data_IF_724661530489
#
_entry.id   IF_724661530489
#
_cell.length_a   1.000
_cell.length_b   1.000
_cell.length_c   1.000
_cell.angle_alpha   90.00
_cell.angle_beta   90.00
_cell.angle_gamma   90.00
#
_symmetry.space_group_name_H-M   'P 1'
#
loop_
_entity.id
_entity.type
_entity.pdbx_description
1 polymer ?
#
# COMPACT_ATOMS: atom_id res chain seq x y z
N UNK A 1 31.04 44.69 34.21
CA UNK A 1 31.25 44.98 35.46
C UNK A 1 29.80 43.83 36.25
N UNK A 2 31.06 42.84 37.08
CA UNK A 2 30.93 41.75 37.98
C UNK A 2 29.62 40.57 37.42
N UNK A 3 30.05 39.14 37.51
CA UNK A 3 30.74 38.44 38.34
C UNK A 3 29.75 38.14 39.42
N UNK A 4 29.89 36.67 39.17
CA UNK A 4 29.69 35.55 40.20
C UNK A 4 29.15 34.03 39.73
N UNK A 5 29.81 33.00 39.37
CA UNK A 5 30.37 31.93 40.42
C UNK A 5 29.88 31.64 41.79
N UNK A 6 29.75 29.91 41.40
CA UNK A 6 29.91 29.24 42.70
C UNK A 6 28.91 28.08 41.77
N UNK A 7 29.93 27.32 42.03
CA UNK A 7 30.26 25.74 42.75
C UNK A 7 29.40 25.24 43.24
N UNK A 8 29.67 23.93 42.82
CA UNK A 8 29.95 21.76 43.64
C UNK A 8 28.74 21.95 44.49
N UNK A 9 28.16 20.58 44.46
CA UNK A 9 28.37 19.63 45.44
C UNK A 9 28.23 18.05 44.41
N UNK A 10 29.03 17.19 44.89
CA UNK A 10 29.14 16.08 44.90
C UNK A 10 28.35 15.30 45.46
N UNK A 11 27.50 14.49 45.09
CA UNK A 11 27.11 13.66 46.77
C UNK A 11 27.48 11.89 45.83
N UNK A 12 28.39 11.28 45.85
CA UNK A 12 28.47 9.43 46.21
C UNK A 12 28.01 9.13 47.16
N UNK A 13 26.88 8.34 46.88
CA UNK A 13 26.53 7.60 48.08
C UNK A 13 26.66 5.60 47.63
N UNK A 14 27.96 5.65 47.81
CA UNK A 14 27.84 3.63 48.01
C UNK A 14 27.24 3.41 48.92
N UNK A 15 26.41 2.07 48.37
CA UNK A 15 25.82 1.10 49.63
C UNK A 15 26.22 0.14 48.88
N UNK A 16 26.99 -0.40 50.04
CA UNK A 16 27.59 -1.74 50.16
C UNK A 16 26.60 -2.70 50.49
N UNK A 17 26.06 -4.03 49.45
CA UNK A 17 25.13 -4.74 49.91
C UNK A 17 25.93 -6.15 50.34
N UNK A 18 26.38 -6.86 50.94
CA UNK A 18 26.73 -7.79 52.15
C UNK A 18 26.23 -9.10 51.20
N UNK A 19 27.02 -9.99 50.64
CA UNK A 19 26.84 -11.16 50.24
C UNK A 19 26.92 -12.30 51.25
N UNK A 20 25.68 -13.35 51.55
CA UNK A 20 25.49 -14.09 52.22
C UNK A 20 25.47 -15.48 50.98
N UNK A 21 26.54 -16.23 51.32
CA UNK A 21 26.65 -17.58 50.27
C UNK A 21 25.24 -18.42 50.99
N UNK A 22 24.61 -18.60 49.74
CA UNK A 22 23.86 -19.97 49.93
C UNK A 22 24.10 -21.39 49.15
N UNK A 23 24.92 -22.12 49.50
CA UNK A 23 25.70 -23.26 48.38
C UNK A 23 24.61 -24.02 47.94
N UNK A 24 23.82 -23.99 46.33
CA UNK A 24 22.98 -25.21 46.13
C UNK A 24 23.83 -26.23 45.63
N UNK A 25 23.53 -27.46 46.29
CA UNK A 25 24.60 -28.33 45.90
C UNK A 25 23.30 -28.86 44.54
N UNK A 26 24.45 -29.13 43.37
CA UNK A 26 23.88 -29.69 41.88
C UNK A 26 23.78 -31.34 42.22
N UNK A 27 22.38 -31.45 41.76
CA UNK A 27 22.31 -32.48 41.89
C UNK A 27 22.16 -33.32 40.30
N UNK A 28 23.22 -34.60 40.38
CA UNK A 28 23.24 -35.24 39.21
C UNK A 28 21.73 -35.39 38.39
N UNK A 29 22.26 -35.53 36.78
CA UNK A 29 21.30 -35.89 35.99
C UNK A 29 21.32 -37.20 36.42
N UNK A 30 19.98 -37.74 36.35
CA UNK A 30 19.36 -39.19 36.23
C UNK A 30 19.04 -40.13 34.81
N UNK A 31 20.20 -40.81 34.63
CA UNK A 31 20.13 -41.28 33.21
C UNK A 31 18.61 -42.22 33.24
N UNK A 32 17.75 -41.57 32.48
CA UNK A 32 16.54 -42.22 31.46
C UNK A 32 16.91 -43.39 30.59
N UNK A 33 16.90 -44.58 30.55
CA UNK A 33 17.01 -45.15 29.60
C UNK A 33 16.31 -44.76 28.31
N UNK A 34 16.96 -45.22 27.22
CA UNK A 34 16.30 -44.22 25.68
C UNK A 34 15.06 -45.56 25.47
N UNK A 35 13.63 -45.48 25.08
CA UNK A 35 13.03 -46.64 24.37
C UNK A 35 13.76 -47.83 23.64
N UNK A 36 13.39 -48.34 23.72
CA UNK A 36 13.24 -49.63 22.61
C UNK A 36 13.03 -49.56 21.32
N UNK A 37 13.61 -49.61 20.27
CA UNK A 37 13.01 -49.21 18.90
C UNK A 37 11.88 -50.62 19.04
N UNK A 38 10.78 -49.96 18.40
CA UNK A 38 9.35 -50.46 18.09
C UNK A 38 9.29 -51.17 16.99
N UNK A 39 9.02 -52.62 16.57
CA UNK A 39 8.97 -52.83 15.03
C UNK A 39 8.36 -52.51 14.60
N UNK A 40 8.82 -52.64 13.02
CA UNK A 40 7.90 -51.72 12.29
C UNK A 40 6.86 -52.95 11.68
N UNK A 41 5.66 -51.81 11.04
CA UNK A 41 4.04 -52.63 11.00
C UNK A 41 4.23 -53.13 9.49
N UNK A 42 4.49 -54.42 9.56
CA UNK A 42 4.48 -55.61 7.88
C UNK A 42 3.48 -54.47 7.10
N UNK A 43 4.56 -54.53 5.86
CA UNK A 43 3.61 -53.50 4.73
C UNK A 43 2.07 -54.51 4.41
N UNK A 44 1.17 -53.56 3.90
CA UNK A 44 -0.23 -54.12 3.76
C UNK A 44 0.12 -53.93 1.96
N UNK A 45 -0.24 -54.76 0.77
CA UNK A 45 0.06 -54.73 -0.31
C UNK A 45 -0.56 -53.33 -1.31
N UNK A 46 0.45 -52.45 -1.44
CA UNK A 46 0.35 -51.69 -2.92
C UNK A 46 -0.80 -52.08 -3.70
N UNK A 47 -1.73 -51.56 -3.63
CA UNK A 47 -2.65 -51.19 -5.20
C UNK A 47 -2.08 -50.30 -6.02
N UNK A 48 -1.69 -50.46 -6.78
CA UNK A 48 -0.88 -49.82 -8.03
C UNK A 48 -2.11 -48.95 -8.44
N UNK A 49 -2.00 -48.11 -7.88
CA UNK A 49 -2.83 -46.86 -8.86
C UNK A 49 -2.15 -46.50 -9.75
N UNK A 50 -2.71 -46.47 -10.79
CA UNK A 50 -2.14 -45.94 -12.32
C UNK A 50 -2.81 -44.40 -12.24
N UNK A 51 -1.65 -43.22 -12.79
CA UNK A 51 -2.11 -42.15 -12.20
C UNK A 51 -2.71 -41.69 -12.92
N UNK A 52 -4.04 -41.34 -12.36
CA UNK A 52 -4.66 -40.61 -13.43
C UNK A 52 -4.22 -39.13 -13.28
N UNK A 53 -3.74 -38.86 -14.57
CA UNK A 53 -3.54 -37.67 -14.88
C UNK A 53 -5.33 -37.14 -14.66
N UNK A 54 -4.77 -36.27 -13.46
CA UNK A 54 -5.98 -35.15 -13.54
C UNK A 54 -5.52 -33.88 -14.22
N UNK A 55 -5.99 -33.82 -15.64
CA UNK A 55 -6.05 -32.51 -16.37
C UNK A 55 -6.60 -31.36 -15.48
N UNK A 56 -6.13 -30.30 -15.54
CA UNK A 56 -6.48 -29.35 -14.63
C UNK A 56 -8.15 -29.02 -15.80
N UNK A 57 -8.87 -29.52 -14.52
CA UNK A 57 -10.17 -28.82 -15.16
C UNK A 57 -9.97 -27.05 -15.21
N UNK A 58 -9.62 -26.74 -16.71
CA UNK A 58 -10.07 -25.43 -17.19
C UNK A 58 -11.68 -25.25 -17.32
N UNK A 59 -11.83 -24.03 -16.16
CA UNK A 59 -13.19 -23.60 -16.19
C UNK A 59 -12.94 -22.81 -17.03
N UNK A 60 -12.85 -23.03 -18.39
CA UNK A 60 -13.36 -21.94 -19.12
C UNK A 60 -14.58 -20.98 -18.41
N UNK A 61 -14.08 -19.73 -18.17
CA UNK A 61 -15.08 -18.66 -18.30
C UNK A 61 -15.53 -18.23 -19.36
N UNK A 62 -15.93 -18.73 -20.30
CA UNK A 62 -16.55 -18.89 -21.73
C UNK A 62 -17.24 -17.44 -21.39
N UNK A 63 -16.68 -16.56 -21.17
CA UNK A 63 -17.29 -15.52 -21.25
C UNK A 63 -17.45 -14.81 -23.19
N UNK A 64 -18.04 -14.33 -23.66
CA UNK A 64 -18.47 -13.70 -24.58
C UNK A 64 -17.51 -11.90 -24.87
N UNK A 65 -16.44 -12.07 -24.42
CA UNK A 65 -15.12 -10.93 -24.31
C UNK A 65 -15.26 -10.59 -25.59
N UNK A 66 -15.43 -8.95 -25.28
CA UNK A 66 -15.44 -7.47 -26.41
C UNK A 66 -14.08 -8.28 -27.58
N UNK A 67 -13.82 -7.72 -28.76
CA UNK A 67 -12.58 -7.63 -29.49
C UNK A 67 -11.65 -6.67 -29.00
N UNK A 68 -12.59 -5.72 -28.52
CA UNK A 68 -11.75 -4.68 -28.10
C UNK A 68 -11.06 -5.28 -26.81
N UNK A 69 -11.31 -5.83 -26.07
CA UNK A 69 -10.67 -6.75 -24.87
C UNK A 69 -9.84 -7.54 -24.90
N UNK A 70 -9.94 -8.72 -26.56
CA UNK A 70 -9.45 -9.37 -26.68
C UNK A 70 -8.15 -8.48 -27.23
N UNK A 71 -8.19 -7.86 -28.36
CA UNK A 71 -7.11 -6.95 -28.50
C UNK A 71 -5.82 -6.47 -27.30
N UNK A 72 -6.94 -5.55 -26.52
CA UNK A 72 -5.52 -5.16 -25.40
C UNK A 72 -5.03 -6.85 -24.65
N UNK A 73 -5.46 -7.53 -24.76
CA UNK A 73 -4.54 -8.82 -23.87
C UNK A 73 -4.27 -9.50 -24.67
N UNK A 74 -4.42 -9.12 -26.28
CA UNK A 74 -3.10 -9.42 -27.36
C UNK A 74 -1.70 -8.95 -27.50
N UNK A 75 -2.40 -7.36 -26.73
CA UNK A 75 -0.92 -6.61 -27.06
C UNK A 75 -0.04 -6.40 -26.01
N UNK A 76 -0.92 -7.08 -24.63
CA UNK A 76 -0.10 -7.47 -23.39
C UNK A 76 0.28 -8.78 -23.20
N UNK A 77 0.07 -9.43 -23.75
CA UNK A 77 0.45 -11.18 -23.95
C UNK A 77 1.51 -10.65 -24.89
N UNK A 78 2.03 -9.84 -26.11
CA UNK A 78 2.67 -9.98 -27.29
C UNK A 78 3.38 -8.25 -27.36
N UNK A 79 2.48 -7.28 -26.41
CA UNK A 79 3.30 -6.00 -26.41
C UNK A 79 4.29 -6.02 -25.70
N UNK A 80 5.15 -4.57 -25.72
CA UNK A 80 6.12 -4.46 -24.92
C UNK A 80 6.33 -4.45 -23.66
N UNK A 81 4.68 -4.17 -23.17
CA UNK A 81 4.36 -4.62 -21.30
C UNK A 81 4.35 -5.83 -21.22
N UNK A 82 3.97 -6.78 -22.34
CA UNK A 82 4.84 -8.53 -21.73
C UNK A 82 5.35 -8.91 -21.03
N UNK A 83 7.07 -7.94 -21.05
CA UNK A 83 8.04 -8.37 -20.39
C UNK A 83 8.11 -8.18 -18.99
N UNK A 84 7.29 -7.20 -18.55
CA UNK A 84 6.82 -6.98 -17.28
C UNK A 84 5.72 -8.20 -16.32
N UNK A 85 5.61 -8.64 -16.85
CA UNK A 85 5.13 -10.14 -16.34
C UNK A 85 5.91 -10.79 -15.44
N UNK A 86 5.89 -10.44 -14.20
CA UNK A 86 6.84 -11.24 -13.17
C UNK A 86 5.93 -12.06 -13.01
N UNK A 87 7.00 -13.44 -11.77
CA UNK A 87 6.28 -13.85 -11.25
C UNK A 87 5.60 -13.98 -10.26
N UNK A 88 3.90 -13.59 -10.02
CA UNK A 88 2.88 -13.08 -8.76
C UNK A 88 3.42 -13.50 -7.79
N UNK A 89 3.58 -15.24 -7.44
CA UNK A 89 4.34 -15.74 -6.83
C UNK A 89 5.22 -15.44 -6.02
N UNK A 90 6.39 -14.48 -6.13
CA UNK A 90 7.62 -13.61 -5.82
C UNK A 90 7.25 -12.97 -5.12
N UNK A 91 5.58 -11.47 -5.78
CA UNK A 91 5.59 -10.72 -5.30
C UNK A 91 4.15 -10.75 -4.13
N UNK A 92 3.87 -11.56 -4.64
CA UNK A 92 1.91 -11.40 -3.57
C UNK A 92 2.09 -13.04 -2.51
N UNK A 93 2.60 -13.82 -3.11
CA UNK A 93 2.92 -15.11 -2.75
C UNK A 93 1.90 -16.00 -3.24
N UNK A 94 1.85 -17.55 -2.96
CA UNK A 94 1.22 -18.61 -3.83
C UNK A 94 -0.56 -17.75 -3.75
N UNK A 95 -0.90 -17.43 -5.10
CA UNK A 95 -2.11 -17.28 -5.38
C UNK A 95 -3.07 -18.28 -5.09
N UNK A 96 -4.18 -18.82 -4.77
CA UNK A 96 -5.00 -19.91 -4.56
C UNK A 96 -5.60 -20.01 -6.00
N UNK A 97 -5.86 -19.02 -6.69
CA UNK A 97 -6.73 -18.90 -7.75
C UNK A 97 -6.41 -18.16 -9.34
N UNK A 98 -5.45 -17.59 -9.29
CA UNK A 98 -4.99 -16.92 -10.65
C UNK A 98 -4.30 -18.19 -11.01
N UNK A 99 -5.37 -18.51 -12.15
CA UNK A 99 -4.80 -20.36 -12.91
C UNK A 99 -3.28 -19.56 -13.77
N UNK A 100 -2.64 -20.68 -14.13
CA UNK A 100 -1.45 -20.76 -15.08
C UNK A 100 -1.87 -20.55 -15.94
N UNK A 101 -3.21 -20.52 -16.87
CA UNK A 101 -3.50 -19.88 -17.90
C UNK A 101 -2.80 -18.51 -18.60
N UNK A 102 -2.28 -17.94 -17.43
CA UNK A 102 -1.78 -16.65 -17.66
C UNK A 102 -0.23 -17.32 -17.23
N UNK A 103 0.04 -18.22 -17.63
CA UNK A 103 1.57 -18.63 -17.37
C UNK A 103 3.04 -17.85 -18.11
N UNK A 104 2.62 -17.10 -18.92
CA UNK A 104 3.35 -16.06 -19.45
C UNK A 104 2.82 -15.01 -18.76
N UNK A 105 2.54 -14.51 -17.67
CA UNK A 105 2.79 -13.76 -16.94
C UNK A 105 1.93 -12.32 -17.07
N UNK A 106 0.77 -12.95 -17.90
CA UNK A 106 -0.09 -11.94 -18.54
C UNK A 106 -1.69 -11.75 -17.88
N UNK A 107 -1.79 -10.52 -17.73
CA UNK A 107 -3.68 -10.46 -16.77
C UNK A 107 -4.59 -11.16 -16.98
N UNK A 108 -5.07 -12.14 -16.14
CA UNK A 108 -6.02 -12.64 -16.82
C UNK A 108 -7.67 -12.27 -17.57
N UNK A 109 -7.80 -12.81 -18.29
CA UNK A 109 -9.26 -12.20 -18.71
C UNK A 109 -10.10 -11.36 -18.00
N UNK A 110 -10.54 -12.16 -17.33
CA UNK A 110 -11.95 -11.48 -16.11
C UNK A 110 -10.93 -10.60 -15.01
N UNK A 111 -9.73 -10.47 -14.52
CA UNK A 111 -9.00 -9.22 -14.28
C UNK A 111 -8.78 -8.13 -15.37
N UNK A 112 -8.56 -8.37 -16.85
CA UNK A 112 -8.50 -7.15 -17.87
C UNK A 112 -10.03 -6.73 -18.08
N UNK A 113 -11.54 -7.54 -17.71
CA UNK A 113 -12.44 -7.00 -18.08
C UNK A 113 -12.65 -6.07 -17.12
N UNK A 114 -12.49 -6.44 -16.01
CA UNK A 114 -12.71 -5.53 -14.76
C UNK A 114 -11.42 -4.50 -14.23
N UNK A 115 -10.45 -3.84 -14.90
CA UNK A 115 -9.67 -3.36 -14.95
C UNK A 115 -9.72 -2.71 -16.28
N UNK A 116 -10.49 -2.84 -17.72
CA UNK A 116 -10.16 -2.15 -19.02
C UNK A 116 -10.10 -0.95 -18.98
N UNK A 117 -10.75 0.01 -17.60
CA UNK A 117 -9.87 1.58 -17.58
C UNK A 117 -8.92 1.41 -17.15
N UNK A 118 -7.93 0.90 -16.93
CA UNK A 118 -6.50 0.77 -16.86
C UNK A 118 -5.90 1.25 -18.23
N UNK A 119 -6.10 -0.43 -18.91
CA UNK A 119 -5.42 -0.53 -20.06
C UNK A 119 -6.15 0.34 -21.47
N UNK A 120 -7.19 0.58 -21.71
CA UNK A 120 -7.60 1.07 -22.51
C UNK A 120 -7.26 2.94 -22.03
N UNK A 121 -7.34 3.35 -21.45
CA UNK A 121 -6.54 4.61 -21.31
C UNK A 121 -5.45 5.49 -21.59
N UNK A 122 -5.73 6.48 -21.80
CA UNK A 122 -4.53 7.61 -22.44
C UNK A 122 -3.26 7.33 -21.59
N UNK A 123 -3.42 6.98 -20.42
CA UNK A 123 -2.57 7.18 -19.02
C UNK A 123 -1.72 6.08 -19.38
N UNK A 124 -2.34 5.04 -19.49
CA UNK A 124 -1.17 3.58 -19.61
C UNK A 124 -1.14 3.75 -20.79
N UNK A 125 -0.99 4.37 -22.43
CA UNK A 125 -0.20 4.56 -23.30
C UNK A 125 0.66 5.34 -23.38
N UNK A 126 0.85 6.55 -22.43
CA UNK A 126 1.38 7.02 -22.32
C UNK A 126 2.68 7.00 -20.92
N UNK A 127 2.48 6.08 -20.72
CA UNK A 127 3.45 5.24 -19.42
C UNK A 127 4.37 4.11 -20.73
N UNK A 128 3.38 3.35 -21.43
CA UNK A 128 4.22 2.38 -22.69
C UNK A 128 5.37 3.57 -23.36
N UNK A 129 4.69 4.66 -23.91
CA UNK A 129 5.58 5.25 -24.73
C UNK A 129 6.77 6.17 -23.97
N UNK A 130 6.59 6.24 -22.65
CA UNK A 130 7.85 6.28 -21.78
C UNK A 130 8.58 5.71 -21.03
N UNK A 131 8.01 4.45 -21.03
CA UNK A 131 9.05 3.16 -20.90
C UNK A 131 9.97 2.84 -21.68
N UNK A 132 10.21 3.34 -23.15
CA UNK A 132 10.96 2.85 -24.21
C UNK A 132 11.71 1.86 -24.22
N UNK A 133 10.78 0.92 -24.38
CA UNK A 133 10.88 -0.44 -24.40
C UNK A 133 12.06 -1.13 -25.64
N UNK A 134 11.81 -0.09 -27.01
CA UNK A 134 12.02 -0.61 -28.16
C UNK A 134 13.61 0.40 -28.36
N UNK A 135 13.51 1.21 -27.91
CA UNK A 135 14.85 2.37 -27.92
C UNK A 135 15.68 3.00 -26.58
N UNK A 136 15.52 2.38 -25.51
CA UNK A 136 16.23 2.51 -24.04
C UNK A 136 17.35 3.85 -24.40
N UNK A 137 17.53 4.64 -23.40
CA UNK A 137 18.35 5.59 -22.90
C UNK A 137 19.53 4.74 -22.79
N UNK A 138 20.76 4.49 -23.73
CA UNK A 138 22.08 4.35 -23.46
C UNK A 138 22.73 4.73 -22.55
N UNK A 139 23.30 4.06 -21.18
CA UNK A 139 24.07 4.88 -19.67
C UNK A 139 25.71 4.89 -20.90
N UNK A 140 25.78 5.81 -20.29
CA UNK A 140 27.64 6.96 -20.70
C UNK A 140 28.13 7.08 -19.33
N UNK A 141 27.76 7.00 -17.98
CA UNK A 141 28.16 7.46 -16.77
C UNK A 141 29.58 6.38 -16.69
N UNK A 142 30.70 6.92 -16.46
CA UNK A 142 31.93 6.22 -15.87
C UNK A 142 31.96 6.20 -14.53
N UNK A 143 31.45 6.89 -13.71
CA UNK A 143 32.01 7.61 -12.44
C UNK A 143 31.82 6.35 -11.10
N UNK A 144 32.09 6.78 -10.28
CA UNK A 144 31.72 5.72 -8.77
C UNK A 144 29.88 5.59 -8.96
N UNK A 145 29.72 4.44 -8.12
CA UNK A 145 28.12 4.03 -7.70
C UNK A 145 27.85 5.10 -7.57
N UNK A 146 26.45 5.35 -7.61
CA UNK A 146 25.35 6.15 -6.60
C UNK A 146 24.32 5.25 -6.18
N UNK A 147 24.66 5.64 -3.94
CA UNK A 147 23.44 4.80 -3.82
C UNK A 147 22.41 5.60 -3.77
N UNK A 148 21.36 5.10 -2.98
CA UNK A 148 20.04 6.21 -2.91
C UNK A 148 19.43 5.09 -2.04
N UNK A 149 19.57 5.91 -0.65
CA UNK A 149 18.60 5.58 0.53
C UNK A 149 17.10 5.56 -0.05
N UNK A 150 16.18 4.64 -0.18
CA UNK A 150 14.90 4.48 -0.23
C UNK A 150 14.06 4.48 1.09
N UNK A 151 12.72 5.16 1.93
CA UNK A 151 12.31 4.36 2.68
C UNK A 151 11.00 4.26 1.96
N UNK A 152 10.15 3.44 2.68
CA UNK A 152 8.32 3.14 2.22
C UNK A 152 8.14 2.77 3.71
N UNK A 153 6.37 2.95 3.73
CA UNK A 153 6.09 2.56 5.18
C UNK A 153 5.97 1.05 5.46
N UNK A 154 6.33 0.47 4.37
CA UNK A 154 6.83 -1.02 5.52
C UNK A 154 6.78 -2.75 4.37
N UNK A 155 8.52 -3.04 4.32
CA UNK A 155 8.77 -3.57 3.09
C UNK A 155 7.93 -4.80 2.87
N UNK A 156 6.82 -5.20 3.74
CA UNK A 156 6.30 -6.30 3.79
C UNK A 156 4.85 -6.30 2.49
N UNK A 157 4.51 -5.25 2.59
CA UNK A 157 3.50 -4.25 1.88
C UNK A 157 3.44 -4.61 0.24
N UNK A 158 3.23 -4.88 -0.47
CA UNK A 158 2.84 -4.78 -2.10
C UNK A 158 4.13 -3.57 -2.69
N UNK A 159 3.17 -2.96 -2.73
CA UNK A 159 3.79 -1.19 -2.88
C UNK A 159 5.01 -0.83 -2.62
N UNK A 160 5.23 -1.25 -1.75
CA UNK A 160 6.83 -0.90 -1.05
C UNK A 160 7.92 -2.24 -1.66
N UNK A 161 7.20 -3.70 -1.60
CA UNK A 161 8.00 -5.12 -2.25
C UNK A 161 8.70 -4.54 -3.70
N UNK A 162 7.46 -4.40 -4.65
CA UNK A 162 7.55 -3.63 -5.88
C UNK A 162 9.26 -3.07 -6.26
N UNK A 163 9.41 -2.05 -5.62
CA UNK A 163 10.61 -1.57 -5.42
C UNK A 163 11.75 -2.25 -5.23
N UNK A 164 11.70 -3.14 -4.06
CA UNK A 164 13.05 -4.06 -4.32
C UNK A 164 13.05 -5.24 -5.16
N UNK A 165 11.69 -5.50 -5.46
CA UNK A 165 12.08 -6.67 -6.55
C UNK A 165 11.71 -6.83 -7.65
N UNK A 166 11.61 -5.79 -8.15
CA UNK A 166 11.55 -5.21 -9.69
C UNK A 166 12.06 -3.88 -9.74
N UNK A 167 12.22 -2.74 -9.34
CA UNK A 167 12.85 -1.19 -9.81
C UNK A 167 14.44 -1.81 -9.73
N UNK A 168 14.47 -2.18 -8.22
CA UNK A 168 16.40 -2.31 -7.40
C UNK A 168 17.31 -3.32 -8.88
N UNK A 169 16.64 -4.10 -9.12
CA UNK A 169 17.59 -5.21 -9.89
C UNK A 169 17.27 -5.03 -10.87
N UNK A 170 16.09 -4.13 -11.96
CA UNK A 170 16.80 -3.98 -12.67
C UNK A 170 17.12 -2.93 -13.25
N UNK A 171 16.83 -1.59 -12.30
CA UNK A 171 17.88 -0.23 -12.49
C UNK A 171 19.37 -0.42 -11.96
N UNK A 172 19.84 -1.57 -11.42
CA UNK A 172 21.14 -2.37 -11.46
C UNK A 172 21.63 -2.64 -11.96
N UNK A 173 21.27 -3.62 -12.98
CA UNK A 173 21.09 -4.16 -14.23
C UNK A 173 21.99 -3.03 -15.33
N UNK A 174 20.31 -2.42 -15.17
CA UNK A 174 20.52 -0.99 -16.69
C UNK A 174 21.68 -0.11 -16.96
N UNK A 175 22.22 -0.25 -15.20
CA UNK A 175 23.00 0.94 -15.55
C UNK A 175 24.50 0.47 -14.75
N UNK A 176 24.85 -0.93 -15.07
CA UNK A 176 25.99 -1.65 -14.76
C UNK A 176 26.49 -1.47 -13.40
N UNK A 177 25.40 -1.48 -12.09
CA UNK A 177 25.82 -1.32 -10.75
C UNK A 177 25.80 0.08 -10.58
N UNK A 178 25.77 1.28 -11.66
CA UNK A 178 26.25 2.76 -11.12
C UNK A 178 25.15 3.26 -10.35
N UNK A 179 23.99 3.10 -10.43
CA UNK A 179 22.89 3.67 -9.67
C UNK A 179 21.92 2.48 -8.76
N UNK A 180 21.95 2.67 -8.00
CA UNK A 180 21.76 1.28 -6.43
C UNK A 180 20.43 2.24 -5.65
N UNK A 181 19.32 1.66 -5.59
CA UNK A 181 18.55 1.95 -4.30
C UNK A 181 18.85 0.77 -3.44
N UNK A 182 19.02 1.30 -1.93
CA UNK A 182 19.19 0.15 -0.70
C UNK A 182 17.63 0.61 0.01
N UNK A 183 16.94 -0.54 0.04
CA UNK A 183 15.59 0.28 0.56
C UNK A 183 15.26 -0.28 1.75
N UNK A 184 14.68 0.33 2.53
CA UNK A 184 14.36 0.45 4.08
C UNK A 184 12.66 0.84 4.21
N UNK A 185 12.53 0.90 5.71
CA UNK A 185 10.81 0.89 5.81
C UNK A 185 10.57 1.91 7.27
N UNK A 186 10.23 2.35 7.22
CA UNK A 186 9.79 3.89 8.21
C UNK A 186 9.76 3.18 9.55
N UNK A 187 9.09 2.04 10.05
CA UNK A 187 9.84 1.59 11.19
C UNK A 187 11.22 1.58 11.61
N UNK A 188 11.92 1.05 10.94
CA UNK A 188 13.42 -0.08 10.70
C UNK A 188 14.20 1.60 10.76
N UNK A 189 13.38 2.76 10.87
CA UNK A 189 14.27 3.80 10.68
C UNK A 189 13.81 4.52 11.92
N UNK A 190 13.05 4.17 12.53
CA UNK A 190 12.46 4.79 13.54
C UNK A 190 11.47 6.17 13.10
N UNK A 191 11.04 6.33 11.62
CA UNK A 191 10.00 7.30 11.40
C UNK A 191 8.53 7.03 10.94
N UNK A 192 7.89 8.06 11.64
CA UNK A 192 6.35 7.94 11.69
C UNK A 192 5.75 8.75 9.81
N UNK A 193 4.72 8.12 9.49
CA UNK A 193 4.54 8.38 8.37
C UNK A 193 4.14 9.74 8.21
N UNK A 194 3.93 10.70 9.46
CA UNK A 194 3.85 12.08 9.20
C UNK A 194 4.63 13.02 8.65
N UNK A 195 6.05 12.25 9.04
CA UNK A 195 7.23 12.72 9.23
C UNK A 195 8.01 12.62 8.04
N UNK A 196 7.36 12.27 7.10
CA UNK A 196 8.10 11.41 5.80
C UNK A 196 8.33 12.97 4.61
N UNK A 197 7.52 14.20 4.90
CA UNK A 197 7.35 15.34 3.92
C UNK A 197 8.89 16.02 4.34
N UNK A 198 9.01 15.90 6.09
CA UNK A 198 10.27 16.55 6.55
C UNK A 198 11.48 15.66 6.43
N UNK A 199 11.54 14.63 6.29
CA UNK A 199 13.04 13.51 5.50
C UNK A 199 13.07 13.82 4.34
N UNK A 200 11.89 14.71 3.14
CA UNK A 200 12.68 14.82 1.94
C UNK A 200 13.17 16.57 1.76
N UNK A 201 12.27 17.28 2.67
CA UNK A 201 12.53 18.88 2.25
C UNK A 201 14.03 18.90 3.42
N UNK A 202 14.71 18.20 3.88
CA UNK A 202 15.43 18.38 4.94
C UNK A 202 16.72 17.68 4.48
N UNK A 203 16.69 16.89 3.07
CA UNK A 203 17.61 15.87 2.63
C UNK A 203 18.03 14.84 3.42
N UNK A 204 17.47 14.43 4.65
CA UNK A 204 17.81 13.23 5.28
C UNK A 204 17.25 11.78 4.74
N UNK A 205 17.04 11.65 3.96
CA UNK A 205 16.47 10.45 3.23
C UNK A 205 16.56 10.90 1.53
N UNK A 206 16.79 10.27 0.57
CA UNK A 206 17.57 10.12 -0.65
C UNK A 206 16.54 9.82 -1.49
N UNK A 207 15.57 9.26 -1.11
CA UNK A 207 13.91 8.87 -1.44
C UNK A 207 13.12 8.41 -0.94
N UNK A 208 11.91 8.67 -0.82
CA UNK A 208 10.88 8.47 -0.22
C UNK A 208 9.12 8.25 -0.56
N UNK A 209 8.67 7.57 -0.29
CA UNK A 209 7.54 6.81 -0.28
C UNK A 209 6.32 8.02 0.34
N UNK A 210 5.69 8.83 -0.21
CA UNK A 210 4.46 9.96 0.45
C UNK A 210 3.25 9.71 0.18
N UNK A 211 2.60 9.34 0.95
CA UNK A 211 1.23 8.88 1.22
C UNK A 211 0.50 9.85 1.51
N UNK A 212 -0.38 10.10 0.81
CA UNK A 212 -1.23 11.16 1.21
C UNK A 212 -1.73 11.57 3.16
N UNK A 213 -2.63 10.66 2.95
CA UNK A 213 -3.04 10.51 4.11
C UNK A 213 -1.93 10.30 5.67
N UNK A 214 -1.32 10.07 5.74
CA UNK A 214 -0.07 10.12 6.94
C UNK A 214 0.41 11.80 6.31
N UNK A 215 0.73 12.04 5.79
CA UNK A 215 0.97 14.02 5.54
C UNK A 215 -0.06 14.63 5.24
N UNK A 216 -1.37 14.30 5.86
CA UNK A 216 -2.37 15.33 5.35
C UNK A 216 -2.72 16.47 6.30
N UNK A 217 -1.89 15.87 7.69
CA UNK A 217 -2.07 17.21 8.70
C UNK A 217 -0.81 18.38 7.96
N UNK A 218 0.44 18.28 7.50
CA UNK A 218 1.00 19.25 6.99
C UNK A 218 0.99 19.59 5.76
N UNK A 219 0.32 18.67 4.79
CA UNK A 219 -0.02 18.92 3.40
C UNK A 219 -1.27 18.40 3.12
N UNK A 220 -2.43 19.08 3.33
CA UNK A 220 -3.95 18.44 3.28
C UNK A 220 -4.63 18.48 1.83
N UNK A 221 -4.39 19.24 0.73
CA UNK A 221 -4.16 19.09 -0.69
C UNK A 221 -3.88 17.34 -0.90
N UNK A 222 -2.68 17.45 -0.59
CA UNK A 222 -2.39 15.96 -1.12
C UNK A 222 -3.70 14.57 -0.64
N UNK A 223 -4.12 14.70 0.50
CA UNK A 223 -5.50 13.86 0.79
C UNK A 223 -6.13 13.90 -0.08
N UNK A 224 -6.63 14.75 -1.58
CA UNK A 224 -7.28 15.52 -2.32
C UNK A 224 -7.75 13.26 -2.78
N UNK A 225 -6.32 12.99 -3.37
CA UNK A 225 -6.05 11.78 -4.19
C UNK A 225 -6.71 10.22 -3.06
N UNK A 226 -7.48 10.76 -1.71
CA UNK A 226 -7.76 9.66 -0.77
C UNK A 226 -8.69 10.24 0.24
N UNK A 227 -9.32 10.93 0.06
CA UNK A 227 -10.86 11.24 0.40
C UNK A 227 -11.83 10.09 0.70
N UNK A 228 -11.62 9.68 1.58
CA UNK A 228 -12.29 7.93 2.17
C UNK A 228 -13.41 8.23 1.85
N UNK A 229 -14.15 6.89 0.97
CA UNK A 229 -15.22 6.60 1.03
C UNK A 229 -16.09 7.48 -0.10
N UNK A 230 -15.94 8.44 -0.77
CA UNK A 230 -15.84 9.22 -2.05
C UNK A 230 -16.08 8.60 -3.29
N UNK A 231 -15.30 7.42 -3.45
CA UNK A 231 -15.30 6.67 -4.52
C UNK A 231 -16.34 5.33 -4.56
N UNK A 232 -16.85 4.98 -5.49
CA UNK A 232 -18.20 3.88 -5.41
C UNK A 232 -17.45 2.82 -6.47
N UNK A 233 -16.80 3.10 -7.45
CA UNK A 233 -15.92 2.37 -8.07
C UNK A 233 -14.48 2.60 -8.21
N UNK A 234 -13.58 1.80 -8.56
CA UNK A 234 -12.01 1.74 -8.85
C UNK A 234 -12.27 2.81 -9.95
N UNK A 235 -12.75 2.34 -11.12
CA UNK A 235 -12.32 3.34 -12.51
C UNK A 235 -12.36 4.72 -11.93
N UNK A 236 -13.64 5.72 -11.23
CA UNK A 236 -13.54 6.62 -10.74
C UNK A 236 -12.50 7.48 -10.17
N UNK A 237 -11.78 6.44 -9.07
CA UNK A 237 -10.73 6.99 -8.72
C UNK A 237 -9.53 6.95 -9.22
N UNK A 238 -9.56 5.98 -10.18
CA UNK A 238 -8.22 6.05 -11.45
C UNK A 238 -8.26 7.62 -12.22
N UNK A 239 -9.37 7.24 -12.62
CA UNK A 239 -10.02 8.61 -13.53
C UNK A 239 -9.87 9.73 -12.92
N UNK A 240 -10.06 10.03 -11.50
CA UNK A 240 -9.61 11.22 -10.62
C UNK A 240 -8.52 11.61 -10.49
N UNK A 241 -7.77 10.46 -10.26
CA UNK A 241 -6.12 10.45 -10.10
C UNK A 241 -5.80 11.21 -11.11
N UNK A 242 -5.34 10.34 -12.37
CA UNK A 242 -5.04 10.94 -13.36
C UNK A 242 -5.26 12.29 -13.87
N UNK A 243 -6.73 12.35 -13.84
CA UNK A 243 -7.00 14.07 -14.06
C UNK A 243 -6.34 14.79 -13.65
N UNK A 244 -5.64 14.74 -11.99
CA UNK A 244 -5.28 15.54 -11.08
C UNK A 244 -3.62 15.43 -10.64
N UNK A 245 -2.99 14.53 -11.36
CA UNK A 245 -1.53 14.48 -11.00
C UNK A 245 -0.74 15.29 -11.67
N UNK A 246 -1.08 16.11 -12.84
CA UNK A 246 -0.35 16.93 -12.95
C UNK A 246 0.20 18.26 -11.74
N UNK A 247 -1.28 18.29 -10.91
CA UNK A 247 -1.50 19.58 -9.93
C UNK A 247 -1.05 19.06 -8.64
N UNK A 248 -0.57 17.43 -8.57
CA UNK A 248 -0.08 16.12 -7.20
C UNK A 248 1.59 16.70 -7.24
N UNK A 249 1.98 16.47 -8.74
CA UNK A 249 3.44 16.38 -8.97
C UNK A 249 3.83 17.71 -8.10
N UNK A 250 3.21 18.93 -9.17
CA UNK A 250 3.65 20.34 -8.87
C UNK A 250 3.04 21.18 -7.11
N UNK A 251 2.46 20.14 -6.86
CA UNK A 251 2.59 20.41 -5.38
C UNK A 251 3.58 19.79 -4.82
N UNK A 252 3.45 18.82 -4.88
CA UNK A 252 5.02 17.80 -4.23
C UNK A 252 6.34 18.65 -4.55
N UNK A 253 6.82 18.65 -6.05
CA UNK A 253 7.46 19.71 -6.59
C UNK A 253 7.61 21.38 -5.39
N UNK A 254 6.33 21.73 -5.00
CA UNK A 254 6.72 22.95 -4.64
C UNK A 254 7.08 23.09 -3.25
N UNK A 255 6.18 21.85 -2.77
CA UNK A 255 6.77 22.05 -1.12
C UNK A 255 7.83 21.87 -0.41
N UNK A 256 8.34 20.28 -1.64
CA UNK A 256 9.62 19.72 -0.62
C UNK A 256 11.00 20.13 -1.84
N UNK A 257 10.51 20.91 -2.80
CA UNK A 257 11.72 20.53 -4.16
C UNK A 257 12.18 19.77 -4.72
N UNK A 258 11.77 18.61 -4.38
CA UNK A 258 12.26 17.09 -4.96
C UNK A 258 11.67 17.05 -6.24
N UNK A 259 11.94 15.71 -6.78
CA UNK A 259 11.80 15.05 -7.82
C UNK A 259 10.36 13.69 -7.84
N UNK A 260 9.15 14.27 -8.02
CA UNK A 260 8.32 12.74 -8.14
C UNK A 260 8.67 11.68 -9.49
N UNK A 261 9.24 10.77 -8.62
CA UNK A 261 10.22 10.30 -10.35
C UNK A 261 9.12 9.16 -10.58
N UNK A 262 7.43 8.78 -9.74
CA UNK A 262 6.77 7.89 -10.35
C UNK A 262 5.54 8.01 -9.34
N UNK A 263 3.92 7.71 -9.90
CA UNK A 263 2.93 7.26 -8.88
C UNK A 263 3.10 5.79 -8.35
N UNK A 264 3.32 5.81 -7.49
CA UNK A 264 2.99 4.24 -6.79
C UNK A 264 2.07 4.05 -6.65
N UNK A 265 0.92 3.08 -7.43
CA UNK A 265 0.22 2.46 -7.32
C UNK A 265 -0.08 1.35 -6.36
N UNK A 266 -0.98 1.11 -5.86
CA UNK A 266 -1.36 0.52 -4.08
C UNK A 266 -2.25 -0.59 -4.74
N UNK A 267 -1.59 -1.02 -5.89
CA UNK A 267 -2.33 -2.07 -6.51
C UNK A 267 -3.80 -3.06 -6.43
N UNK A 268 -4.66 -1.93 -6.82
CA UNK A 268 -6.24 -2.01 -6.11
C UNK A 268 -7.03 -3.16 -5.07
N UNK A 269 -6.19 -2.17 -4.14
CA UNK A 269 -6.33 -2.57 -2.52
C UNK A 269 -7.73 -2.05 -2.21
N UNK A 270 -8.74 -2.38 -2.40
CA UNK A 270 -10.18 -2.01 -1.82
C UNK A 270 -10.07 -1.83 -0.02
N UNK A 271 -10.17 -1.10 0.64
CA UNK A 271 -10.12 -1.09 1.95
C UNK A 271 -11.04 -1.86 2.52
N UNK A 272 -11.20 -2.26 3.84
CA UNK A 272 -11.75 -2.93 4.50
C UNK A 272 -11.67 -2.67 5.77
N UNK A 273 -12.85 -2.96 6.96
CA UNK A 273 -12.73 -2.52 8.70
C UNK A 273 -12.74 -4.06 8.70
N UNK A 274 -11.33 -3.81 9.63
CA UNK A 274 -11.07 -5.51 10.10
C UNK A 274 -11.68 -5.44 11.30
N UNK A 275 -12.61 -5.83 12.11
CA UNK A 275 -13.45 -6.27 13.34
C UNK A 275 -13.59 -7.00 14.12
N UNK A 276 -13.58 -7.30 15.58
CA UNK A 276 -13.64 -8.54 16.42
C UNK A 276 -15.14 -9.29 16.13
N UNK A 277 -16.36 -8.20 15.92
CA UNK A 277 -17.76 -8.53 15.89
C UNK A 277 -18.15 -8.07 14.26
N UNK A 278 -19.54 -8.62 13.82
CA UNK A 278 -20.01 -8.48 12.35
C UNK A 278 -20.55 -7.29 12.02
N UNK A 279 -20.47 -6.35 10.83
CA UNK A 279 -20.61 -5.46 10.80
C UNK A 279 -22.11 -5.23 10.17
N UNK A 280 -23.13 -5.31 10.57
CA UNK A 280 -24.03 -5.62 9.92
C UNK A 280 -25.16 -4.67 9.60
N UNK A 281 -25.14 -3.30 10.75
CA UNK A 281 -26.09 -2.23 10.44
C UNK A 281 -25.31 -1.08 11.50
N UNK A 282 -25.72 -0.27 10.51
CA UNK A 282 -25.25 1.32 11.46
C UNK A 282 -24.86 1.42 13.11
N UNK A 283 -25.38 0.57 13.83
CA UNK A 283 -25.28 0.51 15.31
C UNK A 283 -24.21 -0.43 15.85
N UNK A 284 -23.50 -1.10 14.61
CA UNK A 284 -22.81 -1.92 15.33
C UNK A 284 -20.97 -1.11 15.21
N UNK A 285 -21.45 -0.07 14.49
CA UNK A 285 -19.96 1.25 14.38
C UNK A 285 -20.03 2.18 15.70
N UNK A 286 -21.25 2.49 16.24
CA UNK A 286 -21.59 3.39 17.01
C UNK A 286 -20.19 3.28 18.09
N UNK A 287 -19.69 4.31 18.11
CA UNK A 287 -18.50 4.33 19.75
C UNK A 287 -17.28 3.70 19.09
N UNK A 288 -17.41 2.95 17.83
CA UNK A 288 -16.25 1.70 17.89
C UNK A 288 -14.65 2.12 18.00
N UNK A 289 -13.69 1.92 18.50
CA UNK A 289 -12.61 2.00 18.41
C UNK A 289 -11.75 2.13 17.43
N UNK A 290 -11.50 2.61 16.47
CA UNK A 290 -11.44 2.17 14.84
C UNK A 290 -9.85 2.96 14.56
N UNK A 291 -8.91 2.02 14.21
CA UNK A 291 -7.59 2.96 13.46
C UNK A 291 -7.55 3.38 12.34
N UNK A 292 -7.82 4.76 12.34
CA UNK A 292 -7.21 5.77 11.26
C UNK A 292 -6.15 6.01 10.77
N UNK A 293 -5.45 6.06 9.58
CA UNK A 293 -4.14 6.31 9.12
C UNK A 293 -4.16 7.44 8.21
N UNK A 294 -5.37 8.30 8.63
CA UNK A 294 -5.13 9.76 7.71
C UNK A 294 -6.22 10.86 8.13
N UNK A 295 -6.53 11.68 8.20
CA UNK A 295 -7.45 13.19 8.29
C UNK A 295 -8.60 12.64 7.89
N UNK A 296 -8.94 11.95 6.35
CA UNK A 296 -10.21 11.70 6.19
C UNK A 296 -10.81 10.66 6.24
N UNK A 297 -9.92 9.08 6.61
CA UNK A 297 -10.37 8.39 7.16
C UNK A 297 -10.87 8.15 8.55
N UNK A 298 -10.21 9.17 9.16
CA UNK A 298 -10.99 9.69 10.95
C UNK A 298 -12.47 10.75 10.46
N UNK A 299 -12.15 11.63 9.55
CA UNK A 299 -13.83 12.15 9.42
C UNK A 299 -14.76 11.18 9.58
N UNK A 300 -14.50 10.09 7.59
CA UNK A 300 -15.49 9.02 7.75
C UNK A 300 -15.29 8.39 9.02
N UNK A 301 -15.29 7.93 9.97
CA UNK A 301 -14.97 7.09 10.55
C UNK A 301 -16.12 7.43 11.80
N UNK A 302 -15.67 9.11 11.85
CA UNK A 302 -16.72 9.58 13.18
C UNK A 302 -18.38 9.70 12.49
N UNK A 303 -17.95 10.20 11.29
CA UNK A 303 -19.44 10.60 10.33
C UNK A 303 -20.09 9.18 10.30
N UNK A 304 -19.44 7.84 10.26
CA UNK A 304 -20.29 6.67 10.66
C UNK A 304 -20.53 6.60 12.19
N UNK A 305 -20.10 7.61 13.14
CA UNK A 305 -20.14 7.09 14.25
C UNK A 305 -19.81 6.09 15.52
N UNK A 306 -18.31 6.26 14.79
CA UNK A 306 -17.24 5.70 15.37
C UNK A 306 -16.12 6.37 16.02
N UNK A 307 -15.46 5.76 16.62
CA UNK A 307 -14.42 6.72 17.07
C UNK A 307 -12.79 6.31 16.53
N UNK A 308 -12.26 7.31 15.76
CA UNK A 308 -11.05 7.32 15.31
C UNK A 308 -10.14 7.40 15.87
N UNK A 309 -9.13 6.54 15.88
CA UNK A 309 -7.45 6.59 16.31
C UNK A 309 -6.69 6.27 15.64
N UNK A 310 -5.91 7.79 15.38
CA UNK A 310 -4.38 7.45 14.76
C UNK A 310 -3.82 6.65 15.34
N UNK A 311 -3.09 5.81 14.53
CA UNK A 311 -2.00 4.63 14.81
C UNK A 311 -1.08 4.54 13.64
N UNK A 312 0.05 4.04 13.62
CA UNK A 312 0.80 3.51 13.33
C UNK A 312 0.71 2.05 12.50
N UNK A 313 0.86 1.68 11.89
CA UNK A 313 0.29 0.89 10.98
C UNK A 313 1.38 -0.42 11.17
N UNK A 314 2.52 -0.63 11.92
CA UNK A 314 3.06 -1.50 12.69
C UNK A 314 2.87 -1.90 13.96
N UNK A 315 2.29 -0.67 14.60
CA UNK A 315 1.56 -0.76 15.97
C UNK A 315 0.00 -1.32 16.19
N UNK A 316 -0.91 -1.40 14.98
CA UNK A 316 -2.04 -1.90 14.77
C UNK A 316 -2.58 -3.55 15.44
N UNK A 317 -1.36 -4.17 15.08
CA UNK A 317 -1.79 -5.79 15.40
C UNK A 317 -1.32 -5.52 16.80
N UNK A 318 -0.90 -4.87 17.46
CA UNK A 318 -0.62 -5.15 19.34
C UNK A 318 -1.54 -4.39 19.81
N UNK A 319 -2.24 -3.25 19.22
CA UNK A 319 -3.34 -2.61 19.97
C UNK A 319 -4.84 -3.31 19.61
N UNK A 320 -4.86 -3.92 18.69
CA UNK A 320 -5.66 -5.07 18.24
C UNK A 320 -6.02 -6.31 19.05
N UNK A 321 -4.99 -7.11 19.50
CA UNK A 321 -4.29 -7.97 20.19
C UNK A 321 -5.16 -7.48 21.57
N UNK A 322 -4.84 -6.28 22.19
CA UNK A 322 -5.20 -5.54 23.89
C UNK A 322 -6.12 -5.32 23.85
N UNK A 323 -7.17 -5.10 22.70
CA UNK A 323 -8.46 -4.42 22.96
C UNK A 323 -8.40 -3.26 23.26
N UNK A 324 -7.22 -2.81 22.50
CA UNK A 324 -7.06 -0.72 22.91
C UNK A 324 -7.78 -0.57 21.28
N UNK A 325 -7.66 -0.91 20.60
CA UNK A 325 -8.44 -1.04 19.55
C UNK A 325 -9.59 -2.22 18.68
N UNK A 326 -10.55 -1.61 18.69
CA UNK A 326 -11.88 -3.02 18.12
C UNK A 326 -11.79 -3.16 17.28
N UNK A 327 -11.38 -2.22 15.85
CA UNK A 327 -11.51 -2.35 14.72
C UNK A 327 -10.46 -1.63 14.04
N UNK A 328 -9.63 -2.18 12.89
CA UNK A 328 -8.46 -1.42 11.90
C UNK A 328 -9.40 -1.51 10.30
N UNK A 329 -8.69 -0.28 9.84
CA UNK A 329 -8.90 -0.07 8.40
C UNK A 329 -7.66 -0.30 7.68
N UNK A 330 -7.78 -1.07 6.87
CA UNK A 330 -6.82 -1.13 5.57
C UNK A 330 -7.15 -1.91 4.27
N UNK A 331 -6.03 -2.05 3.47
CA UNK A 331 -6.78 -2.82 2.12
C UNK A 331 -5.97 -4.47 2.83
N UNK A 332 -6.84 -5.16 2.10
CA UNK A 332 -6.73 -6.77 2.14
C UNK A 332 -5.05 -7.40 2.77
N UNK A 333 -4.67 -7.40 1.56
CA UNK A 333 -3.81 -7.76 0.80
C UNK A 333 -2.85 -6.98 2.50
N UNK A 334 -2.76 -5.66 3.23
CA UNK A 334 -1.76 -5.01 3.70
C UNK A 334 -2.17 -5.65 5.66
N UNK A 335 -3.27 -5.60 5.89
CA UNK A 335 -4.10 -6.67 6.99
C UNK A 335 -3.67 -8.20 6.86
N UNK A 336 -3.53 -8.87 5.73
CA UNK A 336 -3.07 -10.45 5.69
C UNK A 336 -1.72 -10.54 6.22
N UNK A 337 -1.08 -9.33 5.52
CA UNK A 337 0.72 -8.73 5.59
C UNK A 337 1.14 -8.92 7.15
N UNK A 338 0.12 -7.97 8.08
CA UNK A 338 0.28 -8.27 9.40
C UNK A 338 -0.36 -8.74 10.30
N UNK A 339 -0.64 -9.68 9.52
CA UNK A 339 -1.40 -11.38 10.08
C UNK A 339 -2.38 -10.89 11.68
N UNK A 340 -3.30 -9.76 10.92
CA UNK A 340 -4.52 -9.16 11.89
C UNK A 340 -5.35 -10.44 11.76
N UNK A 341 -5.71 -11.32 10.85
CA UNK A 341 -6.59 -12.66 11.10
C UNK A 341 -5.98 -13.56 12.14
N UNK A 342 -5.16 -13.18 13.01
CA UNK A 342 -5.19 -13.58 14.12
C UNK A 342 -5.82 -13.25 15.74
N UNK A 343 -5.97 -11.86 15.37
CA UNK A 343 -6.32 -11.31 16.60
C UNK A 343 -7.93 -10.51 16.19
N UNK A 344 -8.80 -10.33 15.13
CA UNK A 344 -9.74 -10.42 14.64
C UNK A 344 -10.52 -11.55 13.56
N UNK A 345 -12.03 -11.46 13.67
CA UNK A 345 -12.57 -12.58 13.57
C UNK A 345 -13.14 -12.15 11.86
N UNK A 346 -13.73 -11.01 11.65
CA UNK A 346 -14.00 -10.33 10.68
C UNK A 346 -13.45 -8.87 9.60
N UNK A 347 -14.25 -9.29 8.50
CA UNK A 347 -13.41 -8.79 7.22
C UNK A 347 -14.39 -7.87 6.63
N UNK A 348 -14.98 -6.58 6.94
CA UNK A 348 -16.19 -5.97 6.39
C UNK A 348 -16.06 -5.00 4.89
N UNK A 349 -16.73 -4.68 4.37
CA UNK A 349 -16.82 -3.76 3.42
C UNK A 349 -17.28 -4.28 1.97
N UNK A 350 -16.56 -4.59 0.83
CA UNK A 350 -15.17 -3.51 0.52
C UNK A 350 -15.87 -1.86 0.66
N UNK A 351 -14.82 -1.15 1.17
CA UNK A 351 -14.63 0.55 0.53
C UNK A 351 -14.22 0.40 -0.25
N UNK A 352 -14.68 0.62 -1.94
CA UNK A 352 -14.23 1.06 -2.78
C UNK A 352 -12.59 1.98 -3.23
N UNK A 353 -11.43 1.22 -3.59
CA UNK A 353 -10.64 2.11 -3.77
C UNK A 353 -9.31 1.68 -4.46
N UNK A 354 -8.89 2.72 -5.19
CA UNK A 354 -7.78 2.91 -5.88
C UNK A 354 -6.35 3.46 -5.65
N UNK A 355 -5.74 3.19 -4.64
CA UNK A 355 -5.18 4.29 -3.99
C UNK A 355 -3.66 4.39 -4.67
N UNK A 356 -3.11 5.78 -4.08
CA UNK A 356 -1.95 5.95 -4.83
C UNK A 356 -0.86 6.46 -3.97
N UNK A 357 0.00 6.50 -4.46
CA UNK A 357 1.43 7.20 -3.30
C UNK A 357 2.36 8.00 -4.50
N UNK A 358 3.49 8.32 -4.17
CA UNK A 358 4.14 9.12 -5.14
C UNK A 358 5.80 8.61 -4.57
N UNK A 359 6.66 8.25 -4.95
CA UNK A 359 8.34 8.24 -4.62
C UNK A 359 8.92 9.76 -5.21
N UNK A 360 9.09 9.98 -3.89
CA UNK A 360 9.90 11.45 -3.93
C UNK A 360 11.34 11.55 -3.63
N UNK A 361 12.49 11.89 -4.95
CA UNK A 361 13.57 11.75 -4.58
C UNK A 361 13.84 13.14 -4.07
N UNK A 362 15.17 13.41 -3.11
CA UNK A 362 15.03 14.84 -2.84
C UNK A 362 16.06 15.71 -4.01
N UNK A 363 15.92 16.81 -3.92
CA UNK A 363 16.49 17.76 -4.43
C UNK A 363 17.82 17.72 -4.90
N UNK A 364 18.40 17.65 -3.72
CA UNK A 364 19.91 17.75 -3.58
C UNK A 364 20.42 16.56 -4.33
N UNK A 365 19.80 14.94 -4.00
CA UNK A 365 19.98 13.78 -4.96
C UNK A 365 19.89 13.84 -6.04
N UNK A 366 18.62 14.18 -6.62
CA UNK A 366 18.50 14.36 -7.80
C UNK A 366 19.47 15.34 -9.00
N UNK A 367 19.37 16.30 -8.54
CA UNK A 367 20.70 17.38 -9.09
C UNK A 367 21.94 17.12 -9.06
N UNK A 368 22.53 15.97 -8.66
CA UNK A 368 23.63 15.25 -8.40
C UNK A 368 23.78 14.12 -9.53
N UNK A 369 22.48 13.34 -9.37
CA UNK A 369 22.22 12.15 -10.61
C UNK A 369 22.72 12.71 -12.17
N UNK A 370 24.03 12.10 -13.08
CA UNK A 370 24.05 12.53 -13.99
C UNK A 370 22.47 12.18 -15.23
N UNK A 371 22.48 13.29 -16.47
CA UNK A 371 21.53 13.37 -17.11
C UNK A 371 21.47 11.58 -17.48
N UNK A 372 21.69 10.95 -17.92
CA UNK A 372 22.04 9.82 -18.59
C UNK A 372 21.27 8.65 -17.25
N UNK A 373 21.84 8.58 -16.40
CA UNK A 373 21.16 7.57 -15.04
C UNK A 373 19.80 8.41 -14.93
N UNK A 374 19.55 9.78 -14.34
CA UNK A 374 18.09 10.13 -14.59
C UNK A 374 17.24 9.69 -15.60
N UNK A 375 17.50 9.89 -17.03
CA UNK A 375 16.40 9.24 -18.04
C UNK A 375 16.40 7.32 -17.65
N UNK A 376 17.62 7.11 -17.61
CA UNK A 376 16.89 5.20 -17.15
C UNK A 376 16.84 5.16 -15.90
N UNK A 377 16.78 6.13 -14.91
CA UNK A 377 15.93 5.57 -13.56
C UNK A 377 14.27 5.98 -14.03
N UNK A 378 14.15 7.27 -14.96
CA UNK A 378 12.43 7.54 -15.02
C UNK A 378 11.98 6.51 -15.90
N UNK A 379 12.48 5.51 -16.81
CA UNK A 379 12.22 4.37 -17.42
C UNK A 379 11.88 3.27 -17.13
N UNK A 380 12.77 2.92 -16.06
CA UNK A 380 12.56 1.95 -15.24
C UNK A 380 11.55 2.01 -14.11
N UNK A 381 11.53 3.61 -13.43
CA UNK A 381 10.09 3.52 -12.65
C UNK A 381 8.77 3.57 -13.43
N UNK A 382 9.04 4.04 -14.83
CA UNK A 382 7.53 4.11 -15.03
C UNK A 382 7.39 3.13 -15.58
N UNK A 383 8.45 1.96 -15.91
CA UNK A 383 7.90 0.24 -15.99
C UNK A 383 7.46 -0.58 -14.82
N UNK A 384 8.00 0.24 -13.20
CA UNK A 384 7.42 -0.63 -12.36
C UNK A 384 6.30 0.45 -12.05
N UNK A 385 5.59 1.37 -12.57
CA UNK A 385 4.41 1.87 -11.93
C UNK A 385 3.15 1.03 -13.29
N UNK A 386 4.25 0.46 -14.70
CA UNK A 386 3.05 -0.26 -15.37
C UNK A 386 2.61 -1.59 -14.69
N UNK A 387 4.17 -2.37 -13.88
CA UNK A 387 3.77 -3.35 -13.01
C UNK A 387 3.14 -3.29 -12.00
N UNK A 388 2.83 -2.20 -11.25
CA UNK A 388 1.86 -1.93 -10.43
C UNK A 388 0.92 -1.92 -10.47
N UNK A 389 0.42 -1.57 -11.96
CA UNK A 389 -1.07 -1.47 -12.31
C UNK A 389 -1.68 -3.01 -12.75
N UNK A 390 -0.47 -3.62 -13.66
CA UNK A 390 -0.89 -4.84 -13.77
C UNK A 390 -0.99 -5.81 -12.49
N UNK A 391 -0.37 -5.54 -11.21
CA UNK A 391 -0.85 -6.27 -10.20
C UNK A 391 -1.94 -5.97 -9.62
N UNK A 392 -2.12 -4.32 -9.53
CA UNK A 392 -3.53 -4.35 -9.21
C UNK A 392 -4.76 -4.79 -9.56
N UNK A 393 -4.74 -5.39 -10.73
CA UNK A 393 -5.69 -5.96 -11.43
C UNK A 393 -5.99 -7.47 -10.80
N UNK A 394 -5.26 -8.15 -10.04
CA UNK A 394 -5.62 -9.43 -9.35
C UNK A 394 -5.46 -9.56 -8.08
N UNK A 395 -4.62 -8.23 -7.46
CA UNK A 395 -4.42 -8.60 -6.05
C UNK A 395 -5.37 -8.05 -4.99
N UNK A 396 -6.52 -6.88 -5.32
CA UNK A 396 -7.40 -7.03 -4.36
C UNK A 396 -8.33 -8.22 -4.35
N UNK A 397 -8.99 -8.98 -4.85
CA UNK A 397 -9.05 -10.28 -4.94
C UNK A 397 -8.32 -11.15 -4.15
N UNK A 398 -6.86 -11.25 -4.72
CA UNK A 398 -6.06 -12.08 -3.94
C UNK A 398 -5.40 -11.87 -2.20
N UNK A 399 -5.88 -10.30 -1.93
CA UNK A 399 -5.81 -10.02 -0.77
C UNK A 399 -7.02 -10.13 0.30
N UNK A 400 -8.55 -10.41 -0.38
CA UNK A 400 -9.25 -10.53 0.62
C UNK A 400 -9.35 -12.15 0.70
N UNK A 401 -9.41 -13.54 -0.42
CA UNK A 401 -9.27 -14.04 -0.68
C UNK A 401 -8.06 -14.91 0.64
N UNK A 402 -6.85 -14.25 0.92
CA UNK A 402 -6.09 -14.89 1.81
C UNK A 402 -6.80 -14.36 3.02
N UNK A 403 -6.92 -13.32 3.64
CA UNK A 403 -8.26 -13.41 4.91
C UNK A 403 -8.82 -14.33 5.22
N UNK A 404 -9.88 -14.78 4.45
CA UNK A 404 -11.19 -15.95 4.33
C UNK A 404 -10.24 -16.89 4.50
N UNK A 405 -9.21 -17.66 3.60
CA UNK A 405 -8.67 -18.97 4.06
C UNK A 405 -7.71 -18.82 5.02
N UNK A 406 -7.13 -17.54 6.19
CA UNK A 406 -6.93 -17.39 7.41
C UNK A 406 -7.75 -17.83 8.47
N UNK A 407 -9.15 -17.68 8.05
CA UNK A 407 -10.30 -18.05 8.97
C UNK A 407 -11.04 -16.63 9.02
N UNK A 408 -10.99 -15.64 8.24
CA UNK A 408 -11.95 -14.27 8.72
C UNK A 408 -13.35 -14.64 7.65
N UNK A 409 -14.40 -14.39 8.60
CA UNK A 409 -15.53 -14.34 8.00
C UNK A 409 -15.60 -12.96 7.26
N UNK A 410 -15.81 -13.06 5.94
CA UNK A 410 -16.42 -11.91 5.06
C UNK A 410 -17.81 -11.31 5.18
N UNK A 411 -17.83 -10.16 5.72
CA UNK A 411 -19.34 -9.32 5.44
C UNK A 411 -18.98 -7.97 4.95
N UNK A 412 -20.05 -8.46 3.60
CA UNK A 412 -20.37 -7.46 3.13
C UNK A 412 -21.59 -6.67 3.38
N UNK A 413 -20.80 -4.90 3.01
CA UNK A 413 -21.85 -3.81 3.37
C UNK A 413 -23.17 -3.59 2.53
N UNK A 414 -24.38 -3.77 3.86
CA UNK A 414 -26.02 -3.45 3.05
C UNK A 414 -25.68 -2.18 2.63
N UNK A 415 -27.67 -2.23 2.22
CA UNK A 415 -27.46 -1.07 1.40
C UNK A 415 -27.59 0.46 2.64
N UNK A 416 -27.58 -0.23 3.88
CA UNK A 416 -27.55 0.98 5.55
C UNK A 416 -26.39 1.06 5.93
N UNK A 417 -25.36 0.35 5.41
CA UNK A 417 -23.82 1.00 5.98
C UNK A 417 -23.50 1.62 4.63
N UNK A 418 -24.06 1.26 3.78
CA UNK A 418 -23.65 2.36 2.30
C UNK A 418 -24.08 3.60 2.61
N UNK A 419 -25.57 3.86 3.05
CA UNK A 419 -26.13 5.21 2.92
C UNK A 419 -25.62 5.83 4.00
N UNK A 420 -25.07 4.87 4.94
CA UNK A 420 -24.07 6.03 6.13
C UNK A 420 -22.69 6.12 5.70
N UNK A 421 -22.28 5.75 5.19
CA UNK A 421 -20.65 6.14 4.68
C UNK A 421 -21.09 7.01 3.58
N UNK A 422 -21.55 7.38 2.64
CA UNK A 422 -22.55 7.95 1.60
C UNK A 422 -22.55 9.12 2.28
N UNK A 423 -23.50 9.53 3.30
CA UNK A 423 -23.47 10.47 4.34
C UNK A 423 -22.32 11.14 5.08
N UNK A 424 -21.92 9.90 5.80
CA UNK A 424 -20.14 10.53 5.96
C UNK A 424 -19.33 11.54 5.20
N UNK A 425 -19.69 11.21 3.82
CA UNK A 425 -18.59 11.73 2.86
C UNK A 425 -19.03 13.08 2.94
N UNK A 426 -20.49 13.47 2.52
CA UNK A 426 -20.94 14.73 2.47
C UNK A 426 -20.89 15.50 4.03
N UNK A 427 -21.12 14.85 5.29
CA UNK A 427 -20.90 15.71 6.17
C UNK A 427 -19.98 15.96 6.60
N UNK A 428 -19.08 15.37 6.47
CA UNK A 428 -17.75 15.31 7.34
C UNK A 428 -16.59 15.15 6.58
N UNK A 429 -16.27 14.53 5.56
CA UNK A 429 -14.95 13.90 5.05
C UNK A 429 -14.55 15.06 3.80
N UNK A 430 -15.56 15.52 2.82
CA UNK A 430 -15.35 16.53 2.13
C UNK A 430 -15.37 18.18 2.88
N UNK A 431 -16.59 18.31 3.92
CA UNK A 431 -16.55 19.44 4.41
C UNK A 431 -15.22 19.83 5.12
N UNK A 432 -14.48 19.07 5.95
CA UNK A 432 -13.60 18.77 7.19
C UNK A 432 -12.06 18.90 6.23
N UNK A 433 -12.57 18.48 4.70
CA UNK A 433 -11.45 18.57 4.28
C UNK A 433 -11.06 20.24 3.41
N UNK A 434 -11.92 20.79 3.05
CA UNK A 434 -12.32 22.30 2.48
C UNK A 434 -11.65 22.93 3.50
N UNK A 435 -11.97 22.32 4.44
CA UNK A 435 -11.76 23.80 5.86
C UNK A 435 -10.38 23.69 5.83
N UNK A 436 -9.83 22.41 5.84
CA UNK A 436 -7.74 22.39 6.26
C UNK A 436 -7.78 22.78 5.27
N UNK A 437 -8.13 22.71 4.05
CA UNK A 437 -7.54 23.11 2.68
C UNK A 437 -7.16 24.69 2.63
N UNK A 438 -7.96 25.50 3.19
CA UNK A 438 -8.15 27.12 3.32
C UNK A 438 -9.48 27.34 3.19
N UNK A 439 -10.68 26.78 2.82
CA UNK A 439 -12.23 27.16 2.70
C UNK A 439 -12.41 26.86 1.08
N UNK A 440 -13.12 27.35 0.55
CA UNK A 440 -13.95 27.29 -0.57
C UNK A 440 -13.62 27.63 -2.05
N UNK A 441 -12.84 28.56 -1.52
CA UNK A 441 -11.80 29.22 -2.69
C UNK A 441 -10.52 28.96 -2.75
N UNK A 442 -9.92 27.92 -1.60
CA UNK A 442 -8.48 27.65 -2.05
C UNK A 442 -8.27 26.45 -3.23
N UNK A 443 -7.06 26.93 -3.91
CA UNK A 443 -7.02 25.91 -5.34
C UNK A 443 -6.98 25.33 -5.58
N UNK A 444 -7.15 23.72 -4.59
CA UNK A 444 -7.23 22.90 -4.17
C UNK A 444 -8.77 22.31 -4.57
N UNK A 445 -9.48 23.17 -4.12
CA UNK A 445 -11.00 23.18 -4.24
C UNK A 445 -11.92 23.10 -5.89
N UNK A 446 -10.98 24.37 -6.37
CA UNK A 446 -10.73 24.47 -8.00
C UNK A 446 -10.50 23.02 -8.77
N UNK A 447 -9.22 21.95 -8.05
CA UNK A 447 -8.81 20.57 -8.53
C UNK A 447 -9.98 19.84 -8.34
N UNK A 448 -10.27 19.45 -7.06
CA UNK A 448 -11.42 18.93 -6.87
C UNK A 448 -13.06 18.34 -7.83
N UNK A 449 -13.35 20.27 -7.91
CA UNK A 449 -14.20 20.39 -8.97
C UNK A 449 -14.27 20.29 -10.28
N UNK A 450 -12.98 20.40 -10.91
CA UNK A 450 -12.68 20.05 -12.47
C UNK A 450 -12.24 18.60 -12.35
N UNK A 451 -11.92 17.91 -11.82
CA UNK A 451 -11.03 16.50 -11.67
C UNK A 451 -11.99 15.39 -10.96
N UNK A 452 -12.74 15.71 -9.85
CA UNK A 452 -13.80 14.48 -9.49
C UNK A 452 -14.74 14.87 -9.13
N UNK A 453 -15.82 16.27 -9.15
CA UNK A 453 -16.72 16.38 -9.27
C UNK A 453 -17.62 15.25 -10.29
N UNK A 454 -17.13 15.77 -11.55
CA UNK A 454 -17.83 15.22 -12.59
C UNK A 454 -17.89 13.66 -12.33
N UNK A 455 -17.13 13.17 -11.94
CA UNK A 455 -17.05 11.57 -11.57
C UNK A 455 -18.23 10.97 -10.50
N UNK A 456 -17.91 11.80 -9.07
CA UNK A 456 -18.62 11.30 -8.28
C UNK A 456 -20.01 12.07 -7.93
N UNK A 457 -20.26 12.51 -9.16
CA UNK A 457 -21.78 13.62 -8.76
C UNK A 457 -21.50 14.55 -7.44
N UNK A 458 -20.72 15.05 -7.02
CA UNK A 458 -20.38 16.26 -5.38
C UNK A 458 -19.51 17.22 -6.04
N UNK A 459 -20.16 18.62 -5.63
CA UNK A 459 -19.71 19.57 -6.03
C UNK A 459 -19.54 20.38 -4.31
N UNK A 460 -18.43 21.19 -5.06
CA UNK A 460 -17.92 22.34 -3.38
C UNK A 460 -18.58 23.59 -4.43
N UNK A 461 -19.46 23.93 -3.58
CA UNK A 461 -20.10 25.33 -4.03
C UNK A 461 -19.13 26.42 -3.58
N UNK A 462 -19.28 27.93 -4.05
CA UNK A 462 -17.86 28.73 -3.57
C UNK A 462 -18.76 29.47 -2.50
N UNK A 463 -19.45 29.25 -1.55
CA UNK A 463 -20.21 29.19 -0.39
C UNK A 463 -19.73 28.04 0.67
N UNK A 464 -18.78 27.32 0.08
CA UNK A 464 -18.98 25.65 0.93
C UNK A 464 -19.54 25.11 1.27
N UNK A 465 -21.24 25.38 0.54
CA UNK A 465 -21.96 23.96 0.32
C UNK A 465 -21.34 22.95 -0.46
N UNK A 466 -22.00 21.94 0.06
CA UNK A 466 -21.59 20.43 -0.92
C UNK A 466 -22.70 20.18 -1.24
N UNK A 467 -22.86 20.15 -2.36
CA UNK A 467 -24.34 19.17 -3.36
C UNK A 467 -23.74 18.25 -4.25
N UNK A 468 -24.80 17.52 -3.89
CA UNK A 468 -24.65 15.58 -4.66
C UNK A 468 -26.01 15.57 -5.46
N UNK A 469 -25.47 15.17 -6.33
CA UNK A 469 -26.32 14.82 -7.59
C UNK A 469 -26.85 13.35 -7.43
N UNK A 470 -26.67 12.56 -6.49
CA UNK A 470 -26.80 10.83 -6.38
C UNK A 470 -27.90 11.26 -5.45
#
# INVERSE_FOLDING_TARGET
MRTFLAMMLLGVVALLVVACGGAATAVPPTNTPAPEPTAAPTEAPTATMEPQQQQPQQQQMEGDYSPELLAVAAELANGPGAIYVGDLNDLVGPAPTVEEGDAEGNVPLWALEEHSFVYESDYYRGLLDRAKFTNPTEMTYTGDPIIIQNACVNRAIVFCKIVDTFLVPRLTERTNGKLIIESTSFPELGVAGPDTLEQVREDTLDMVNVLGPYVAGDLPQLEIQYLFGLYTERSQQFEATVEMLPDIEQLLIDDTGGYPINVNWHNGDDIFLFTKEPLNMPADVEGMKTRAFGTSISDWIAGMGGDPQFLAFAEVYTALERGILEAGVTGGDAGHSQRWYEVINYINGPLTSWPSSHNVVNKTVWARIPTDLQEIWKEEAVKMELEALRLGAIQNELGLQKNIDAGLEYIEFGPEMRELSDNAVITEVVPNWVDRVGGPDAPFVEVFNRAIAPIVGITIEADGTITSTK
#
